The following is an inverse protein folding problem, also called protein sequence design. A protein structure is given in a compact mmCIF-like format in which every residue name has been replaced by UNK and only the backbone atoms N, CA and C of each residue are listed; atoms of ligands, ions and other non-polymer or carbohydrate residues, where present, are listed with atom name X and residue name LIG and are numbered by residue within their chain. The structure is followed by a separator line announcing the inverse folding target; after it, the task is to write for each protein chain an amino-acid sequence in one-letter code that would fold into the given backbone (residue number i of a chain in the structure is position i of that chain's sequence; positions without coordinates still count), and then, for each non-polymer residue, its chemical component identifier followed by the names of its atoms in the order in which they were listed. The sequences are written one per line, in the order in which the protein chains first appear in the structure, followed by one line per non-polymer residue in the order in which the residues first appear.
data_IF_000637846630
#
_entry.id   IF_000637846630
#
_cell.length_a   1.000
_cell.length_b   1.000
_cell.length_c   1.000
_cell.angle_alpha   90.00
_cell.angle_beta   90.00
_cell.angle_gamma   90.00
#
_symmetry.space_group_name_H-M   'P 1'
#
loop_
_entity.id
_entity.type
_entity.pdbx_description
1 polymer ?
#
# COMPACT_ATOMS: atom_id res chain seq x y z
N UNK A 1 8.26 4.59 -5.81
CA UNK A 1 9.22 4.06 -6.09
C UNK A 1 8.88 2.74 -6.56
N UNK A 2 9.60 1.94 -7.09
CA UNK A 2 9.22 0.91 -8.17
C UNK A 2 9.70 -1.10 -7.37
N UNK A 3 8.70 -1.84 -7.69
CA UNK A 3 8.84 -3.08 -6.97
C UNK A 3 10.54 -3.04 -7.25
N UNK A 4 11.47 -3.49 -8.19
CA UNK A 4 12.64 -3.42 -8.21
C UNK A 4 13.55 -3.19 -6.76
N UNK A 5 12.95 -2.13 -6.67
CA UNK A 5 13.75 -1.48 -5.28
C UNK A 5 13.59 -2.81 -4.02
N UNK A 6 12.83 -3.42 -3.90
CA UNK A 6 12.49 -4.26 -2.83
C UNK A 6 13.10 -5.59 -2.99
N UNK A 7 13.52 -5.80 -4.46
CA UNK A 7 14.06 -7.34 -4.74
C UNK A 7 15.02 -7.58 -3.60
N UNK A 8 15.70 -6.38 -3.22
CA UNK A 8 17.10 -7.04 -2.48
C UNK A 8 16.25 -7.63 -0.70
N UNK A 9 15.52 -7.23 -0.55
CA UNK A 9 14.94 -6.58 0.88
C UNK A 9 13.87 -8.40 1.19
N UNK A 10 13.08 -8.37 0.13
CA UNK A 10 11.58 -9.19 0.09
C UNK A 10 12.43 -10.62 0.50
N UNK A 11 13.84 -11.25 -0.28
CA UNK A 11 13.86 -12.99 0.55
C UNK A 11 14.15 -12.59 1.71
N UNK A 12 14.84 -11.25 2.56
CA UNK A 12 14.97 -11.67 3.82
C UNK A 12 14.39 -11.37 5.39
N UNK A 13 12.86 -10.93 4.27
CA UNK A 13 11.72 -10.76 5.62
C UNK A 13 10.86 -11.89 5.45
N UNK A 14 10.04 -11.97 6.50
CA UNK A 14 8.75 -13.27 6.70
C UNK A 14 7.42 -12.69 5.82
N UNK A 15 7.16 -14.10 5.12
CA UNK A 15 5.59 -13.55 4.40
C UNK A 15 5.97 -12.52 3.26
N UNK A 16 7.40 -12.40 2.34
CA UNK A 16 6.76 -11.15 1.44
C UNK A 16 5.99 -11.07 0.84
N UNK A 17 4.71 -11.81 0.66
CA UNK A 17 4.09 -11.04 -0.03
C UNK A 17 2.45 -10.39 0.53
N UNK A 18 3.59 -9.93 1.63
CA UNK A 18 2.72 -9.22 2.69
C UNK A 18 2.57 -7.41 2.10
N UNK A 19 3.95 -7.32 1.05
CA UNK A 19 4.38 -6.21 0.58
C UNK A 19 4.46 -6.03 -1.14
N UNK A 20 3.73 -7.15 -1.52
CA UNK A 20 3.69 -6.95 -2.91
C UNK A 20 2.61 -6.01 -4.08
N UNK A 21 1.44 -6.47 -2.90
CA UNK A 21 0.47 -6.01 -3.81
C UNK A 21 -0.02 -6.73 -4.42
N UNK A 22 -1.05 -6.18 -5.67
CA UNK A 22 -1.52 -7.20 -6.47
C UNK A 22 -2.37 -8.42 -6.53
N UNK A 23 -3.06 -8.27 -5.49
CA UNK A 23 -4.04 -9.11 -4.67
C UNK A 23 -5.38 -8.95 -6.09
N UNK A 24 -6.14 -10.10 -5.99
CA UNK A 24 -7.31 -10.21 -7.82
C UNK A 24 -7.98 -8.90 -7.64
N UNK A 25 -8.34 -8.82 -6.13
CA UNK A 25 -9.81 -7.14 -5.80
C UNK A 25 -8.90 -5.99 -5.91
N UNK A 26 -7.78 -5.99 -6.20
CA UNK A 26 -7.00 -4.45 -6.20
C UNK A 26 -7.33 -3.44 -7.14
N UNK A 27 -7.64 -2.21 -6.49
CA UNK A 27 -8.15 -1.47 -7.66
C UNK A 27 -6.72 -0.44 -8.09
N UNK A 28 -5.96 -0.45 -9.45
CA UNK A 28 -5.25 -0.31 -9.79
C UNK A 28 -6.03 1.05 -11.08
N UNK A 29 -5.25 2.62 -10.81
CA UNK A 29 -5.65 3.11 -11.27
C UNK A 29 -4.67 4.20 -12.65
N UNK A 30 -4.93 4.94 -13.65
CA UNK A 30 -4.09 6.11 -13.81
C UNK A 30 -3.89 6.97 -13.04
N UNK A 31 -2.46 7.09 -11.69
CA UNK A 31 -2.60 8.81 -11.00
C UNK A 31 -3.08 10.17 -11.80
N UNK A 32 -2.44 10.02 -13.26
CA UNK A 32 -3.02 11.44 -13.85
C UNK A 32 -4.37 11.51 -13.93
N UNK A 33 -5.25 10.70 -13.77
CA UNK A 33 -6.59 10.66 -14.16
C UNK A 33 -7.44 10.83 -13.23
N UNK A 34 -6.90 11.22 -11.96
CA UNK A 34 -8.09 10.95 -11.25
C UNK A 34 -7.03 11.84 -10.55
N UNK A 35 -8.19 13.04 -9.50
CA UNK A 35 -7.88 14.34 -9.09
C UNK A 35 -7.33 13.95 -7.30
N UNK A 36 -8.10 13.05 -6.95
CA UNK A 36 -7.67 12.61 -5.51
C UNK A 36 -6.61 11.35 -5.39
N UNK A 37 -5.77 11.68 -4.44
CA UNK A 37 -5.36 10.40 -4.25
C UNK A 37 -5.27 10.30 -2.64
N UNK A 38 -5.84 9.00 -2.39
CA UNK A 38 -6.18 8.84 -0.76
C UNK A 38 -5.24 7.39 -0.94
N UNK A 39 -4.36 8.00 0.51
CA UNK A 39 -3.74 6.61 1.34
C UNK A 39 -4.74 5.92 2.53
N UNK A 40 -5.14 4.92 2.71
CA UNK A 40 -6.27 4.67 3.77
C UNK A 40 -5.00 3.81 4.41
N UNK A 41 -4.16 4.10 5.11
CA UNK A 41 -3.53 3.58 6.40
C UNK A 41 -4.41 2.79 7.70
N UNK A 42 -4.33 1.62 7.55
CA UNK A 42 -4.79 0.63 8.75
C UNK A 42 -3.38 0.66 9.37
N UNK A 43 -3.25 0.58 10.87
CA UNK A 43 -2.18 0.67 11.93
C UNK A 43 -1.67 -0.79 12.10
N UNK A 44 -2.08 -1.68 11.51
CA UNK A 44 -1.65 -3.04 11.76
C UNK A 44 -0.90 -3.97 10.61
N UNK A 45 -0.89 -5.52 11.04
CA UNK A 45 -0.28 -5.86 9.46
C UNK A 45 -0.97 -6.40 8.50
N UNK A 46 -0.60 -6.79 7.42
CA UNK A 46 -1.25 -6.86 5.82
C UNK A 46 -2.35 -7.85 6.35
N UNK A 47 -2.13 -8.78 7.03
CA UNK A 47 -3.14 -10.02 6.95
C UNK A 47 -4.11 -9.29 7.80
N UNK A 48 -4.21 -8.95 8.79
CA UNK A 48 -5.24 -8.41 9.67
C UNK A 48 -6.22 -7.24 9.03
N UNK A 49 -5.35 -6.55 8.60
CA UNK A 49 -5.83 -5.08 8.00
C UNK A 49 -6.83 -6.07 6.58
N UNK A 50 -6.17 -6.64 5.57
CA UNK A 50 -7.04 -7.41 4.51
C UNK A 50 -8.22 -8.65 4.95
N UNK A 51 -8.24 -8.52 6.28
CA UNK A 51 -9.54 -9.39 7.18
C UNK A 51 -10.59 -8.43 7.62
N UNK A 52 -10.29 -6.95 7.61
CA UNK A 52 -11.08 -6.09 8.30
C UNK A 52 -12.30 -5.71 7.30
N UNK A 53 -13.56 -5.99 7.70
CA UNK A 53 -14.54 -5.87 6.70
C UNK A 53 -15.01 -4.06 6.39
N UNK A 54 -14.91 -3.19 7.47
CA UNK A 54 -15.08 -1.75 7.76
C UNK A 54 -13.92 -1.61 6.08
N UNK A 55 -12.56 -1.85 6.42
CA UNK A 55 -11.15 -1.33 5.28
C UNK A 55 -12.17 -1.88 3.94
N UNK A 56 -12.75 -2.53 3.76
CA UNK A 56 -12.67 -3.18 2.35
C UNK A 56 -14.14 -2.92 1.84
N UNK A 57 -14.53 -2.26 2.74
CA UNK A 57 -16.38 -1.67 2.32
C UNK A 57 -15.88 0.05 1.96
N UNK A 58 -15.17 0.61 2.60
CA UNK A 58 -14.43 2.15 2.87
C UNK A 58 -13.31 2.26 1.42
N UNK A 59 -12.43 0.98 1.22
CA UNK A 59 -11.79 0.87 0.29
C UNK A 59 -12.37 0.72 -1.48
N UNK A 60 -13.55 -0.06 -1.33
CA UNK A 60 -14.83 -0.21 -2.26
C UNK A 60 -15.24 1.41 -2.80
N UNK A 61 -15.81 1.93 -1.67
CA UNK A 61 -17.10 2.99 -1.88
C UNK A 61 -16.38 4.11 -2.35
N UNK A 62 -14.85 4.58 -1.64
CA UNK A 62 -13.99 5.66 -1.92
C UNK A 62 -13.53 5.14 -3.83
N UNK A 63 -13.06 3.73 -4.41
CA UNK A 63 -12.68 3.51 -5.28
C UNK A 63 -13.83 3.69 -6.48
N UNK A 64 -14.98 3.70 -5.91
CA UNK A 64 -15.93 3.82 -6.95
C UNK A 64 -16.04 5.42 -7.80
N UNK A 65 -15.41 6.12 -6.82
CA UNK A 65 -15.62 7.27 -7.51
C UNK A 65 -14.42 7.47 -8.80
N UNK A 66 -15.19 8.56 -9.64
CA UNK A 66 -13.48 8.23 -10.98
C UNK A 66 -12.95 9.13 -10.56
N UNK A 67 -12.70 10.53 -10.07
CA UNK A 67 -11.71 11.39 -9.34
C UNK A 67 -11.20 10.99 -8.34
N UNK A 68 -10.90 9.56 -7.50
CA UNK A 68 -10.57 9.37 -6.29
C UNK A 68 -9.89 7.93 -6.78
N UNK A 69 -8.69 7.81 -6.34
CA UNK A 69 -7.33 6.99 -6.26
C UNK A 69 -7.26 6.42 -4.60
N UNK A 70 -8.30 5.17 -4.12
CA UNK A 70 -7.92 4.66 -2.47
C UNK A 70 -7.06 3.61 -2.72
N UNK A 71 -5.46 3.78 -2.34
CA UNK A 71 -4.68 2.90 -1.84
C UNK A 71 -4.53 2.49 -0.38
N UNK A 72 -3.91 1.08 -0.21
CA UNK A 72 -3.78 0.24 1.57
C UNK A 72 -2.85 0.63 1.25
N UNK A 73 -2.26 0.88 2.81
CA UNK A 73 -1.21 1.02 3.49
C UNK A 73 -1.54 0.13 4.83
N UNK A 74 -0.36 -0.52 5.02
CA UNK A 74 -0.33 -1.47 6.29
C UNK A 74 0.80 -1.38 6.97
N UNK A 75 0.78 -1.45 8.47
CA UNK A 75 2.03 -1.61 9.14
C UNK A 75 2.62 -2.49 8.76
N UNK A 76 4.26 -2.63 8.44
CA UNK A 76 4.82 -3.56 7.92
C UNK A 76 5.61 -3.99 9.39
N UNK A 77 5.65 -5.61 9.39
CA UNK A 77 6.61 -6.27 10.36
C UNK A 77 7.85 -5.60 10.55
N UNK A 78 8.21 -5.80 12.03
CA UNK A 78 9.60 -5.15 12.29
C UNK A 78 10.76 -5.73 11.58
N UNK A 79 10.40 -6.75 10.97
CA UNK A 79 11.65 -6.76 9.91
C UNK A 79 12.11 -6.50 8.97
N UNK A 80 10.65 -6.23 8.17
CA UNK A 80 10.63 -5.14 7.18
C UNK A 80 10.66 -3.57 6.99
N UNK A 81 10.35 -3.25 8.25
CA UNK A 81 10.57 -1.52 9.10
C UNK A 81 11.83 -1.63 9.14
N UNK A 82 12.93 -2.62 9.66
CA UNK A 82 13.79 -2.49 9.86
C UNK A 82 14.77 -2.11 8.33
N UNK A 83 14.26 -3.44 7.66
CA UNK A 83 14.75 -3.24 6.50
C UNK A 83 14.65 -1.95 5.40
N UNK A 84 13.58 -1.30 5.35
CA UNK A 84 13.42 -0.10 4.66
C UNK A 84 14.06 0.97 5.21
N UNK A 85 14.44 1.66 7.04
CA UNK A 85 15.13 2.41 7.59
C UNK A 85 16.50 2.19 7.04
N UNK A 86 16.63 0.59 6.99
CA UNK A 86 18.30 0.65 6.43
C UNK A 86 18.82 1.07 5.50
N UNK A 87 17.30 0.83 4.51
CA UNK A 87 17.96 1.05 2.90
C UNK A 87 17.61 2.38 2.80
N UNK A 88 16.94 3.41 3.91
CA UNK A 88 16.09 5.08 3.14
C UNK A 88 15.43 4.72 2.38
N UNK A 89 14.38 3.79 2.33
CA UNK A 89 12.72 3.51 1.65
C UNK A 89 11.86 3.90 2.52
N UNK A 90 11.03 4.70 1.90
CA UNK A 90 9.92 5.26 2.34
C UNK A 90 8.68 4.28 2.28
N UNK A 91 8.02 3.84 3.35
CA UNK A 91 6.59 3.16 3.62
C UNK A 91 5.74 3.98 1.97
N UNK A 92 4.69 3.06 1.67
CA UNK A 92 4.42 3.14 0.44
C UNK A 92 3.17 2.34 0.35
N UNK A 93 1.82 2.46 -0.46
CA UNK A 93 0.85 1.95 -0.88
C UNK A 93 1.46 0.86 -1.73
N UNK A 94 0.43 -0.32 -1.84
CA UNK A 94 0.82 -1.76 -2.14
C UNK A 94 0.07 -1.55 -3.59
N UNK A 95 -1.07 -0.85 -4.10
CA UNK A 95 -1.05 -0.50 -5.62
C UNK A 95 -0.37 -0.06 -6.59
N UNK A 96 0.46 1.39 -6.45
CA UNK A 96 1.04 1.95 -6.97
C UNK A 96 2.58 1.42 -6.78
N UNK A 97 2.95 1.47 -5.42
CA UNK A 97 4.45 1.80 -4.70
C UNK A 97 4.71 3.05 -4.21
N UNK A 98 4.41 3.60 -4.48
CA UNK A 98 4.07 5.68 -4.38
C UNK A 98 4.62 6.00 -2.92
N UNK A 99 5.06 6.59 -2.09
CA UNK A 99 5.22 6.78 -0.70
C UNK A 99 4.36 7.29 -0.52
N UNK A 100 4.00 8.09 1.11
CA UNK A 100 2.75 8.45 1.48
C UNK A 100 2.87 9.47 1.41
N UNK A 101 4.15 10.72 0.70
CA UNK A 101 4.33 11.91 0.19
C UNK A 101 3.34 11.90 -1.05
N UNK A 102 3.32 11.16 -1.47
CA UNK A 102 2.83 11.53 -2.51
C UNK A 102 1.41 11.54 -2.68
N UNK A 103 0.42 11.18 -1.40
CA UNK A 103 -1.17 11.19 -1.40
C UNK A 103 -1.74 12.78 -0.79
N UNK A 104 -2.86 12.80 -1.40
CA UNK A 104 -3.59 13.95 -0.96
C UNK A 104 -3.89 14.13 0.14
N UNK A 105 -4.07 12.71 0.64
CA UNK A 105 -5.17 12.74 2.08
C UNK A 105 -4.40 11.15 2.43
N UNK A 106 -3.95 11.04 4.06
CA UNK A 106 -3.69 10.43 4.64
C UNK A 106 -4.89 9.58 5.69
#
# INVERSE_FOLDING_TARGET
MRLEELDPILPQVQKPARYIGGELNSVVKDKAAVDIRFAFCFPDTYEIGMSHLGMKILYSLLNSREDTWCERVFAPWTDFEAALRRDGLPLYALESFDPLSDFDII
#
